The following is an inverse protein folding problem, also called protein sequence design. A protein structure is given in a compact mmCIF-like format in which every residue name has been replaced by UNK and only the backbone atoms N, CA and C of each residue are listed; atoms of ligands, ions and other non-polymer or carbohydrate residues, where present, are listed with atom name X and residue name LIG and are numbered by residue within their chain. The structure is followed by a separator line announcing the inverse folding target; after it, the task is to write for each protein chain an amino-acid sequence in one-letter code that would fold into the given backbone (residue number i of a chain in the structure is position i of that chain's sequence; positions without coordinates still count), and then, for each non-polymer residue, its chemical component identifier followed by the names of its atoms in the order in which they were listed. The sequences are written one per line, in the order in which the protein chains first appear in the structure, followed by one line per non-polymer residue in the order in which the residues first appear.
data_IF_535848849502
#
_entry.id   IF_535848849502
#
_cell.length_a   1.000
_cell.length_b   1.000
_cell.length_c   1.000
_cell.angle_alpha   90.00
_cell.angle_beta   90.00
_cell.angle_gamma   90.00
#
_symmetry.space_group_name_H-M   'P 1'
#
loop_
_entity.id
_entity.type
_entity.pdbx_description
1 polymer ?
#
# COMPACT_ATOMS: atom_id res chain seq x y z
N UNK A 1 -15.02 -1.35 11.00
CA UNK A 1 -15.51 0.05 10.74
C UNK A 1 -14.17 0.60 9.93
N UNK A 2 -14.27 1.11 8.82
CA UNK A 2 -12.94 1.38 7.90
C UNK A 2 -13.56 2.78 7.72
N UNK A 3 -12.68 4.03 8.62
CA UNK A 3 -12.69 5.55 8.78
C UNK A 3 -11.83 5.83 8.29
N UNK A 4 -12.22 6.78 6.77
CA UNK A 4 -11.24 7.78 5.87
C UNK A 4 -11.41 9.06 6.79
N UNK A 5 -10.26 9.48 7.26
CA UNK A 5 -9.86 10.93 8.47
C UNK A 5 -9.08 11.55 7.28
N UNK A 6 -9.08 12.40 7.17
CA UNK A 6 -7.88 13.26 6.23
C UNK A 6 -6.46 12.09 5.58
N UNK A 7 -6.59 11.67 5.06
CA UNK A 7 -4.99 11.32 4.26
C UNK A 7 -4.66 9.79 4.68
N UNK A 8 -5.47 9.43 5.45
CA UNK A 8 -4.51 7.80 6.49
C UNK A 8 -5.92 6.89 5.88
N UNK A 9 -5.62 5.44 6.22
CA UNK A 9 -6.29 4.58 5.94
C UNK A 9 -5.35 3.15 6.55
N UNK A 10 -6.54 2.30 7.42
CA UNK A 10 -6.46 1.11 7.67
C UNK A 10 -6.67 -0.37 6.89
N UNK A 11 -6.21 -1.66 7.11
CA UNK A 11 -6.16 -2.40 6.88
C UNK A 11 -5.19 -4.01 7.10
N UNK A 12 -5.29 -4.76 6.15
CA UNK A 12 -4.27 -6.22 5.86
C UNK A 12 -3.61 -5.89 4.51
N UNK A 13 -2.43 -6.36 4.64
CA UNK A 13 -1.94 -6.78 3.08
C UNK A 13 -1.25 -7.97 3.28
N UNK A 14 -1.48 -8.99 2.30
CA UNK A 14 -1.20 -10.40 2.68
C UNK A 14 -1.88 -11.08 3.53
N UNK A 15 -2.29 -10.74 4.70
CA UNK A 15 -2.42 -10.88 6.00
C UNK A 15 -1.70 -10.31 7.20
N UNK A 16 -0.77 -8.97 6.85
CA UNK A 16 -0.21 -8.72 7.81
C UNK A 16 -1.05 -7.35 7.94
N UNK A 17 -1.12 -6.55 8.62
CA UNK A 17 -1.23 -5.21 9.56
C UNK A 17 -0.92 -4.42 8.95
N UNK A 18 -1.64 -3.41 8.09
CA UNK A 18 -0.89 -2.29 7.70
C UNK A 18 -0.74 -0.92 8.52
N UNK A 19 0.63 -0.22 8.72
CA UNK A 19 0.94 0.56 9.78
C UNK A 19 1.29 1.91 8.49
N UNK A 20 1.58 3.11 9.10
CA UNK A 20 1.66 4.38 8.64
C UNK A 20 1.02 4.67 6.94
N UNK A 21 -0.27 4.39 6.71
CA UNK A 21 -1.17 4.05 5.83
C UNK A 21 -1.90 5.51 5.21
N UNK A 22 -1.16 5.96 4.16
CA UNK A 22 -1.39 7.35 3.27
C UNK A 22 -2.03 7.21 2.27
N UNK A 23 -3.36 8.30 2.26
CA UNK A 23 -3.80 8.25 0.99
C UNK A 23 -4.00 10.06 0.10
N UNK A 24 -3.62 9.94 -1.07
CA UNK A 24 -3.84 11.13 -1.61
C UNK A 24 -4.80 11.06 -2.69
N UNK A 25 -5.38 11.52 -3.20
CA UNK A 25 -6.79 11.45 -4.07
C UNK A 25 -6.91 12.58 -5.30
N UNK A 26 -5.80 13.99 -5.11
CA UNK A 26 -5.29 14.70 -5.66
C UNK A 26 -5.12 14.62 -7.55
N UNK A 27 -4.84 15.33 -8.23
CA UNK A 27 -4.83 15.27 -9.74
C UNK A 27 -6.06 14.14 -10.30
N UNK A 28 -7.34 14.08 -9.78
CA UNK A 28 -7.92 12.71 -10.32
C UNK A 28 -7.62 11.70 -10.16
N UNK A 29 -6.49 10.85 -9.09
CA UNK A 29 -6.29 9.90 -9.21
C UNK A 29 -5.80 9.44 -7.23
N UNK A 30 -6.20 8.59 -7.57
CA UNK A 30 -5.86 7.68 -6.13
C UNK A 30 -4.61 7.18 -5.99
N UNK A 31 -3.58 7.70 -5.11
CA UNK A 31 -2.44 7.02 -4.55
C UNK A 31 -2.53 6.39 -3.38
N UNK A 32 -1.60 6.10 -3.10
CA UNK A 32 -1.52 5.85 -1.34
C UNK A 32 0.54 4.59 -1.42
N UNK A 33 0.44 4.72 0.02
CA UNK A 33 1.51 4.41 0.32
C UNK A 33 1.59 4.04 2.02
N UNK A 34 2.30 2.77 2.23
CA UNK A 34 1.73 1.85 3.38
C UNK A 34 3.04 1.45 4.59
N UNK A 35 2.88 0.75 5.19
CA UNK A 35 4.40 -0.06 5.97
C UNK A 35 3.34 -1.36 6.09
N UNK A 36 4.30 -2.73 5.75
CA UNK A 36 3.96 -4.18 6.78
C UNK A 36 5.11 -4.12 7.17
N UNK A 37 5.26 -4.96 8.51
CA UNK A 37 6.35 -5.73 8.97
C UNK A 37 6.40 -6.96 9.63
N UNK A 38 7.24 -7.61 9.58
CA UNK A 38 7.59 -9.09 10.08
C UNK A 38 9.03 -9.18 10.97
N UNK A 39 9.10 -10.39 11.02
CA UNK A 39 10.51 -10.44 12.15
C UNK A 39 12.06 -9.79 10.94
N UNK A 40 11.40 -10.05 10.38
CA UNK A 40 12.83 -9.56 9.01
C UNK A 40 12.34 -8.18 9.15
N UNK A 41 12.24 -6.91 9.29
CA UNK A 41 11.74 -5.95 9.23
C UNK A 41 10.60 -5.69 8.31
N UNK A 42 10.56 -4.07 7.83
CA UNK A 42 9.77 -3.44 7.08
C UNK A 42 9.72 -3.54 5.89
N UNK A 43 8.58 -3.58 5.40
CA UNK A 43 8.34 -3.57 3.76
C UNK A 43 7.47 -2.12 3.45
N UNK A 44 7.97 -1.69 2.66
CA UNK A 44 7.04 -0.33 1.89
C UNK A 44 6.90 -0.74 1.08
N UNK A 45 4.79 -0.36 0.66
CA UNK A 45 4.33 -0.32 -0.20
C UNK A 45 3.98 0.84 -0.69
N UNK A 46 3.52 0.87 -2.41
CA UNK A 46 3.08 2.20 -2.58
C UNK A 46 2.15 1.27 -3.60
N UNK A 47 1.38 2.40 -4.56
CA UNK A 47 0.38 1.87 -5.68
C UNK A 47 -0.40 3.22 -5.75
N UNK A 48 -0.90 3.08 -7.04
CA UNK A 48 -1.90 4.04 -8.09
C UNK A 48 -3.41 3.11 -8.01
N UNK A 49 -4.36 3.57 -7.91
CA UNK A 49 -5.21 3.00 -9.25
C UNK A 49 -5.56 3.65 -10.12
N UNK A 50 -5.25 2.82 -11.45
CA UNK A 50 -5.44 3.22 -12.48
C UNK A 50 -6.71 1.98 -13.14
N UNK A 51 -8.08 2.69 -14.48
CA UNK A 51 -8.62 1.77 -15.25
C UNK A 51 -9.52 0.95 -14.18
N UNK A 52 -9.72 1.08 -12.83
CA UNK A 52 -10.09 -0.24 -12.23
C UNK A 52 -9.00 -1.00 -11.58
N UNK A 53 -7.91 -0.92 -11.61
CA UNK A 53 -6.59 -1.72 -11.26
C UNK A 53 -5.39 -0.80 -10.66
N UNK A 54 -5.23 -1.89 -10.07
CA UNK A 54 -3.94 -1.22 -8.83
C UNK A 54 -2.78 -1.94 -9.28
N UNK A 55 -1.91 -0.97 -9.77
CA UNK A 55 -0.07 -1.05 -9.84
C UNK A 55 -0.01 -0.30 -8.59
N UNK A 56 1.20 -1.15 -8.25
CA UNK A 56 1.89 -0.69 -7.31
C UNK A 56 3.73 -1.72 -6.89
N UNK A 57 4.19 -1.51 -5.71
CA UNK A 57 5.33 -1.97 -5.66
C UNK A 57 5.60 -2.58 -4.41
N UNK A 58 6.00 -3.11 -3.60
CA UNK A 58 6.93 -3.32 -2.33
C UNK A 58 8.51 -3.13 -2.27
N UNK A 59 9.34 -2.69 -1.64
CA UNK A 59 10.82 -2.77 -0.96
C UNK A 59 10.66 -3.01 -0.07
N UNK A 60 12.19 -3.26 0.27
CA UNK A 60 12.43 -3.78 1.75
C UNK A 60 14.46 -3.76 1.24
N UNK A 61 14.90 -2.78 1.93
CA UNK A 61 16.36 -2.33 1.31
C UNK A 61 16.90 -3.18 2.39
N UNK A 62 16.52 -3.41 3.79
CA UNK A 62 17.40 -4.33 4.76
C UNK A 62 17.47 -5.92 4.50
N UNK A 63 16.06 -6.38 3.30
CA UNK A 63 15.93 -7.98 2.56
C UNK A 63 16.54 -7.74 1.23
N UNK A 64 16.77 -6.59 0.64
CA UNK A 64 17.24 -6.59 -0.70
C UNK A 64 16.11 -7.21 -2.01
N UNK A 65 15.00 -6.73 -1.76
CA UNK A 65 13.91 -7.02 -2.21
C UNK A 65 12.95 -5.85 -2.90
N UNK A 66 12.96 -5.91 -3.73
CA UNK A 66 11.92 -4.95 -4.92
C UNK A 66 11.03 -6.18 -5.59
N UNK A 67 9.30 -5.40 -5.28
CA UNK A 67 8.66 -6.27 -5.90
C UNK A 67 7.58 -5.48 -7.14
N UNK A 68 7.38 -5.79 -7.92
CA UNK A 68 6.01 -4.96 -8.94
C UNK A 68 5.44 -6.46 -8.39
N UNK A 69 3.79 -5.30 -8.27
CA UNK A 69 2.16 -6.23 -8.11
C UNK A 69 1.14 -5.45 -8.95
N UNK A 70 0.20 -5.93 -9.19
CA UNK A 70 -0.60 -5.74 -9.55
C UNK A 70 -2.09 -6.15 -8.90
N UNK A 71 -2.94 -5.74 -8.46
CA UNK A 71 -4.35 -5.86 -7.89
C UNK A 71 -5.97 -5.63 -8.75
N UNK A 72 -6.83 -6.36 -8.97
CA UNK A 72 -7.92 -6.09 -9.53
C UNK A 72 -8.88 -6.49 -8.28
N UNK A 73 -10.12 -6.14 -8.74
CA UNK A 73 -11.21 -6.29 -7.82
C UNK A 73 -12.03 -7.57 -8.52
N UNK A 74 -12.26 -8.88 -7.70
CA UNK A 74 -12.62 -10.25 -8.21
C UNK A 74 -14.19 -9.41 -8.86
#
# INVERSE_FOLDING_TARGET
MTEITDSSFKGNFYGTPITNGRINVDWGTVRFAFVTEDQSGPYHHSGVLRNGRIEGMTNSLGRGFLAYWSAARP
#
